data_IF_551488121284
#
_entry.id   IF_551488121284
#
_cell.length_a   1.000
_cell.length_b   1.000
_cell.length_c   1.000
_cell.angle_alpha   90.00
_cell.angle_beta   90.00
_cell.angle_gamma   90.00
#
_symmetry.space_group_name_H-M   'P 1'
#
loop_
_entity.id
_entity.type
_entity.pdbx_description
1 polymer ?
#
# COMPACT_ATOMS: atom_id res chain seq x y z
N UNK A 1 26.73 -14.27 -1.04
CA UNK A 1 26.20 -14.96 -0.45
C UNK A 1 25.15 -15.50 -1.09
N UNK A 2 24.51 -16.69 -1.39
CA UNK A 2 23.36 -17.73 -1.94
C UNK A 2 22.26 -16.39 -1.81
N UNK A 3 21.73 -16.26 -3.32
CA UNK A 3 20.42 -15.29 -3.44
C UNK A 3 19.37 -15.81 -2.25
N UNK A 4 19.10 -15.26 -1.39
CA UNK A 4 17.80 -16.14 -0.57
C UNK A 4 16.80 -14.99 -0.96
N UNK A 5 15.55 -15.22 -1.35
CA UNK A 5 14.56 -14.61 -1.60
C UNK A 5 13.60 -16.04 -2.47
N UNK A 6 12.93 -15.30 -3.38
CA UNK A 6 11.81 -15.58 -4.49
C UNK A 6 10.94 -16.41 -4.00
N UNK A 7 10.19 -15.90 -2.33
CA UNK A 7 9.48 -16.70 -2.07
C UNK A 7 7.72 -16.70 -2.72
N UNK A 8 6.95 -17.27 -2.43
CA UNK A 8 5.65 -17.14 -3.57
C UNK A 8 4.66 -17.40 -2.37
N UNK A 9 4.42 -16.70 -1.46
CA UNK A 9 2.83 -16.83 -0.27
C UNK A 9 1.75 -16.21 -1.63
N UNK A 10 0.77 -17.13 -1.61
CA UNK A 10 -0.48 -16.61 -2.85
C UNK A 10 -1.41 -17.50 -2.05
N UNK A 11 -2.85 -16.45 -2.35
CA UNK A 11 -4.08 -17.22 -2.38
C UNK A 11 -4.36 -18.10 -0.59
N UNK A 12 -3.14 -18.01 0.19
CA UNK A 12 -3.38 -18.58 1.70
C UNK A 12 -4.88 -17.30 2.32
N UNK A 13 -5.35 -18.19 3.23
CA UNK A 13 -5.96 -17.32 4.60
C UNK A 13 -5.24 -17.84 5.68
N UNK A 14 -4.89 -16.75 6.29
CA UNK A 14 -3.77 -16.77 7.29
C UNK A 14 -4.94 -15.91 8.43
N UNK A 15 -4.88 -16.69 9.46
CA UNK A 15 -5.82 -16.00 10.17
C UNK A 15 -5.36 -17.10 12.03
N UNK A 16 -5.80 -16.20 13.08
CA UNK A 16 -6.02 -16.20 14.39
C UNK A 16 -4.12 -16.55 15.00
N UNK A 17 -3.57 -15.94 14.34
CA UNK A 17 -2.00 -15.83 14.55
C UNK A 17 -2.08 -15.13 15.81
N UNK A 18 -1.11 -15.27 16.51
CA UNK A 18 -0.98 -14.84 17.95
C UNK A 18 0.08 -13.38 17.57
N UNK A 19 0.82 -13.32 17.02
CA UNK A 19 1.53 -11.88 17.03
C UNK A 19 1.58 -11.31 15.65
N UNK A 20 1.55 -12.59 14.28
CA UNK A 20 2.28 -11.67 12.79
C UNK A 20 1.32 -12.61 12.01
N UNK A 21 0.27 -12.46 10.77
CA UNK A 21 -0.04 -13.07 9.60
C UNK A 21 1.32 -13.53 9.09
N UNK A 22 1.97 -12.87 8.58
CA UNK A 22 3.36 -12.69 7.87
C UNK A 22 4.51 -12.53 8.01
N UNK A 23 5.43 -12.98 8.39
CA UNK A 23 6.59 -12.22 9.76
C UNK A 23 7.92 -12.43 8.80
N UNK A 24 8.78 -11.71 8.07
CA UNK A 24 10.35 -12.00 7.65
C UNK A 24 11.02 -10.70 8.05
N UNK A 25 12.39 -11.55 8.93
CA UNK A 25 13.54 -10.42 8.70
C UNK A 25 14.46 -10.33 7.96
N UNK A 26 15.12 -11.19 7.10
CA UNK A 26 15.29 -11.03 5.49
C UNK A 26 15.12 -12.22 5.07
N UNK A 27 15.60 -12.22 3.37
CA UNK A 27 15.43 -13.31 2.64
C UNK A 27 14.34 -13.02 2.10
N UNK A 28 13.63 -11.82 1.76
CA UNK A 28 13.00 -11.47 0.87
C UNK A 28 12.80 -11.51 -0.44
N UNK A 29 14.05 -11.14 -1.04
CA UNK A 29 14.42 -10.72 -2.32
C UNK A 29 13.42 -11.03 -2.90
N UNK A 30 13.09 -10.52 -4.33
CA UNK A 30 12.33 -10.88 -5.79
C UNK A 30 11.06 -11.76 -5.03
N UNK A 31 10.59 -11.69 -3.84
CA UNK A 31 9.56 -12.33 -3.75
C UNK A 31 8.31 -11.95 -3.95
N UNK A 32 6.96 -12.88 -3.97
CA UNK A 32 5.73 -12.07 -4.48
C UNK A 32 4.83 -13.03 -3.29
N UNK A 33 3.69 -12.00 -2.67
CA UNK A 33 2.61 -12.37 -1.62
C UNK A 33 1.54 -11.47 -2.08
N UNK A 34 0.44 -12.68 -2.92
CA UNK A 34 -0.08 -12.68 -3.86
C UNK A 34 -1.81 -12.86 -3.15
N UNK A 35 -2.72 -12.17 -2.98
CA UNK A 35 -4.20 -12.67 -3.22
C UNK A 35 -4.59 -13.38 -1.73
N UNK A 36 -3.91 -13.34 -0.67
CA UNK A 36 -4.07 -13.86 0.63
C UNK A 36 -4.89 -12.86 1.49
N UNK A 37 -5.88 -13.71 2.25
CA UNK A 37 -6.94 -13.26 2.89
C UNK A 37 -6.26 -13.31 4.40
N UNK A 38 -5.50 -12.32 4.95
CA UNK A 38 -4.99 -12.17 6.43
C UNK A 38 -5.72 -11.19 7.33
N UNK A 39 -6.33 -12.31 8.60
CA UNK A 39 -7.62 -11.34 9.02
C UNK A 39 -7.60 -12.17 10.83
N UNK A 40 -7.91 -11.48 11.67
CA UNK A 40 -8.16 -12.39 12.84
C UNK A 40 -6.69 -12.36 13.85
N UNK A 41 -5.78 -11.32 13.60
CA UNK A 41 -4.36 -11.80 14.00
C UNK A 41 -4.56 -11.13 15.62
N UNK A 42 -3.74 -11.48 16.42
CA UNK A 42 -3.40 -11.06 17.96
C UNK A 42 -4.85 -10.66 18.57
N UNK A 43 -5.91 -11.55 18.23
CA UNK A 43 -7.43 -11.72 18.57
C UNK A 43 -7.35 -11.88 20.12
N UNK A 44 -6.52 -12.45 20.87
CA UNK A 44 -5.77 -12.38 22.19
C UNK A 44 -5.75 -11.27 23.24
N UNK A 45 -5.08 -10.18 21.93
CA UNK A 45 -4.50 -8.97 22.75
C UNK A 45 -3.15 -9.44 23.52
N UNK A 46 -2.65 -10.52 23.71
CA UNK A 46 -1.67 -11.11 24.40
C UNK A 46 0.06 -10.58 24.02
N UNK A 47 0.31 -10.45 22.15
CA UNK A 47 1.28 -9.80 22.28
C UNK A 47 1.51 -8.61 22.52
N UNK A 48 2.20 -7.35 22.13
CA UNK A 48 2.51 -6.40 22.07
C UNK A 48 4.07 -6.58 21.52
N UNK A 49 4.62 -5.60 20.92
CA UNK A 49 6.46 -5.06 20.38
C UNK A 49 5.93 -4.68 18.95
N UNK A 50 7.20 -4.75 18.45
CA UNK A 50 7.65 -3.95 17.13
C UNK A 50 7.17 -4.86 15.90
N UNK A 51 7.54 -6.50 16.35
CA UNK A 51 7.31 -7.54 15.02
C UNK A 51 5.94 -8.18 14.60
N UNK A 52 4.63 -7.08 15.15
CA UNK A 52 2.95 -6.98 15.35
C UNK A 52 2.28 -6.61 13.97
N UNK A 53 2.06 -7.63 13.42
CA UNK A 53 0.94 -7.45 12.17
C UNK A 53 0.27 -8.48 11.36
N UNK A 54 -0.37 -7.68 10.47
CA UNK A 54 -1.11 -8.42 9.36
C UNK A 54 0.24 -9.35 8.85
N UNK A 55 0.76 -8.27 7.90
CA UNK A 55 2.36 -8.82 7.63
C UNK A 55 3.65 -7.69 7.72
N UNK A 56 4.59 -8.42 8.29
CA UNK A 56 5.66 -7.08 8.31
C UNK A 56 6.96 -7.94 7.83
N UNK A 57 7.38 -7.00 6.94
CA UNK A 57 9.09 -7.52 6.31
C UNK A 57 9.81 -6.78 6.31
N UNK A 58 11.24 -6.44 7.36
CA UNK A 58 12.29 -5.92 6.74
C UNK A 58 13.00 -6.78 5.55
N UNK A 59 13.84 -5.39 5.10
CA UNK A 59 14.91 -5.80 3.86
C UNK A 59 14.41 -6.28 2.68
N UNK A 60 13.26 -5.59 2.60
CA UNK A 60 12.00 -5.94 1.07
C UNK A 60 12.58 -5.38 0.08
N UNK A 61 14.11 -6.03 -0.38
CA UNK A 61 14.37 -5.54 -1.87
C UNK A 61 13.42 -6.41 -2.77
N UNK A 62 12.97 -5.55 -4.14
CA UNK A 62 11.91 -6.39 -5.24
C UNK A 62 10.74 -6.93 -4.90
N UNK A 63 10.59 -6.83 -3.77
CA UNK A 63 9.02 -7.67 -3.37
C UNK A 63 7.86 -7.05 -4.13
N UNK A 64 7.19 -8.01 -4.56
CA UNK A 64 5.83 -7.78 -4.62
C UNK A 64 4.76 -8.41 -3.86
N UNK A 65 3.96 -7.19 -3.23
CA UNK A 65 2.99 -7.38 -2.46
C UNK A 65 1.46 -6.97 -3.19
N UNK A 66 0.19 -8.04 -3.68
CA UNK A 66 -0.33 -7.41 -4.19
C UNK A 66 -1.68 -8.35 -3.80
N UNK A 67 -2.67 -7.41 -4.41
CA UNK A 67 -4.17 -8.41 -4.32
C UNK A 67 -4.79 -8.74 -2.92
N UNK A 68 -3.94 -8.51 -2.22
CA UNK A 68 -4.02 -9.18 -0.31
C UNK A 68 -5.59 -8.31 0.37
N UNK A 69 -6.22 -9.03 0.77
CA UNK A 69 -7.13 -8.45 2.21
C UNK A 69 -6.44 -8.77 3.37
N UNK A 70 -6.49 -7.79 4.03
CA UNK A 70 -5.68 -7.39 5.54
C UNK A 70 -6.96 -7.04 6.29
N UNK A 71 -6.96 -7.45 7.57
CA UNK A 71 -8.43 -6.86 8.17
C UNK A 71 -8.26 -7.57 9.61
N UNK A 72 -8.93 -6.80 10.43
CA UNK A 72 -9.23 -7.57 11.86
C UNK A 72 -7.76 -7.88 12.57
N UNK A 73 -6.95 -6.53 12.41
CA UNK A 73 -5.51 -6.52 12.97
C UNK A 73 -5.64 -5.65 14.23
N UNK A 74 -5.35 -7.00 15.32
CA UNK A 74 -5.39 -6.40 16.85
C UNK A 74 -3.93 -6.04 17.66
N UNK A 75 -4.75 -4.69 18.37
CA UNK A 75 -3.36 -4.40 19.20
C UNK A 75 -3.29 -4.87 20.73
N UNK A 76 -2.45 -5.46 21.13
CA UNK A 76 -1.68 -5.85 22.50
C UNK A 76 -0.88 -4.68 23.33
N UNK A 77 -1.48 -5.29 24.50
CA UNK A 77 -0.39 -4.45 25.65
C UNK A 77 0.89 -3.85 25.22
N UNK A 78 0.96 -2.58 24.69
CA UNK A 78 2.08 -1.73 24.33
C UNK A 78 2.68 -2.07 23.23
N UNK A 79 1.82 -2.43 22.25
CA UNK A 79 2.14 -2.54 20.45
C UNK A 79 1.66 -1.57 19.74
N UNK A 80 2.66 -1.87 18.71
CA UNK A 80 2.03 -1.23 17.26
C UNK A 80 1.59 -2.49 16.43
N UNK A 81 0.12 -2.25 15.94
CA UNK A 81 -0.47 -3.14 15.19
C UNK A 81 -0.74 -2.38 13.67
N UNK A 82 0.10 -2.91 12.53
CA UNK A 82 -0.01 -2.65 11.26
C UNK A 82 -0.39 -3.72 10.60
N UNK A 83 -1.85 -3.18 9.74
CA UNK A 83 -2.07 -3.91 8.27
C UNK A 83 -0.71 -4.77 7.07
N UNK A 84 0.10 -3.88 7.14
CA UNK A 84 1.29 -3.84 5.59
C UNK A 84 1.84 -3.12 6.47
N UNK A 85 3.17 -3.65 6.79
CA UNK A 85 4.40 -3.32 7.83
C UNK A 85 6.11 -3.45 6.67
N UNK A 86 6.17 -2.70 5.91
CA UNK A 86 7.24 -2.57 5.17
C UNK A 86 8.17 -1.84 6.08
N UNK A 87 9.39 -2.82 6.60
CA UNK A 87 10.47 -2.12 7.66
C UNK A 87 11.81 -2.24 6.92
N UNK A 88 12.89 -1.27 7.39
CA UNK A 88 14.12 -1.11 7.11
C UNK A 88 14.52 -1.47 6.26
N UNK A 89 15.11 -0.60 5.03
CA UNK A 89 15.75 -0.38 3.97
C UNK A 89 15.05 -1.38 2.73
N UNK A 90 13.74 -1.07 2.95
CA UNK A 90 13.30 -1.85 1.32
C UNK A 90 13.86 -1.34 0.54
N UNK A 91 13.77 -1.70 -0.64
CA UNK A 91 14.95 -1.22 -2.06
C UNK A 91 13.73 -1.96 -3.17
N UNK A 92 13.06 -1.14 -4.29
CA UNK A 92 12.65 -1.44 -5.02
C UNK A 92 11.24 -2.37 -5.21
N UNK A 93 10.68 -1.75 -3.88
CA UNK A 93 9.15 -3.05 -3.41
C UNK A 93 8.22 -2.50 -3.89
N UNK A 94 7.23 -3.08 -4.77
CA UNK A 94 6.07 -2.54 -5.11
C UNK A 94 4.81 -3.34 -4.22
N UNK A 95 4.15 -2.23 -3.99
CA UNK A 95 2.69 -2.83 -2.94
C UNK A 95 1.78 -2.18 -3.85
N UNK A 96 1.13 -2.59 -4.08
CA UNK A 96 -0.39 -2.36 -5.63
C UNK A 96 -1.50 -3.38 -5.08
N UNK A 97 -2.67 -2.85 -5.35
CA UNK A 97 -4.08 -3.12 -5.16
C UNK A 97 -4.66 -4.11 -3.74
N UNK A 98 -3.75 -3.76 -2.72
CA UNK A 98 -4.34 -3.93 -1.71
C UNK A 98 -5.02 -3.70 -0.64
N UNK A 99 -5.85 -4.31 -0.24
CA UNK A 99 -7.61 -3.86 0.76
C UNK A 99 -7.15 -3.92 1.85
N UNK A 100 -6.52 -2.76 2.83
CA UNK A 100 -5.85 -2.71 4.20
C UNK A 100 -7.67 -2.06 4.86
N UNK A 101 -8.04 -2.64 5.69
CA UNK A 101 -9.24 -1.62 6.85
C UNK A 101 -9.68 -2.67 8.01
N UNK A 102 -10.66 -2.09 8.87
CA UNK A 102 -10.18 -2.40 10.19
C UNK A 102 -9.59 -2.52 10.94
N UNK A 103 -8.79 -2.01 11.10
CA UNK A 103 -7.56 -1.97 12.28
C UNK A 103 -8.23 -1.30 13.32
N UNK A 104 -7.56 -1.90 15.06
CA UNK A 104 -7.98 -1.21 15.81
C UNK A 104 -7.79 0.48 16.00
N UNK A 105 -8.65 0.84 16.36
CA UNK A 105 -8.98 2.49 16.43
C UNK A 105 -7.70 3.00 17.34
N UNK A 106 -7.48 2.88 18.19
CA UNK A 106 -6.08 3.00 18.63
C UNK A 106 -4.93 3.51 18.69
N UNK A 107 -4.18 2.19 18.11
CA UNK A 107 -3.43 2.31 17.46
C UNK A 107 -3.01 1.41 16.18
N UNK A 108 -3.94 0.70 15.50
CA UNK A 108 -4.32 0.33 14.62
C UNK A 108 -3.77 1.67 13.04
N UNK A 109 -2.64 0.66 12.02
CA UNK A 109 -2.24 1.59 11.34
C UNK A 109 -2.47 0.77 10.18
N UNK A 110 -3.11 1.01 8.93
CA UNK A 110 -3.44 0.19 7.82
C UNK A 110 -2.13 0.14 7.01
N UNK A 111 -0.73 1.11 7.00
CA UNK A 111 0.37 0.90 6.02
C UNK A 111 0.89 1.64 7.11
N UNK A 112 2.40 0.89 6.93
CA UNK A 112 3.56 1.50 7.90
C UNK A 112 4.56 1.24 6.63
N UNK A 113 5.74 2.53 6.24
CA UNK A 113 6.71 1.84 5.71
C UNK A 113 7.69 2.67 6.78
N UNK A 114 8.85 1.89 7.40
CA UNK A 114 9.72 2.30 7.85
C UNK A 114 11.13 2.12 7.26
N UNK A 115 11.90 3.28 7.91
CA UNK A 115 13.68 3.20 7.35
C UNK A 115 13.99 2.75 6.09
N UNK A 116 12.71 3.27 4.65
CA UNK A 116 13.58 2.70 3.36
C UNK A 116 13.69 4.03 2.74
N UNK A 117 14.96 4.05 2.39
CA UNK A 117 15.39 5.67 1.66
C UNK A 117 16.28 5.85 0.63
N UNK A 118 16.37 4.43 0.25
CA UNK A 118 17.31 4.16 -0.67
C UNK A 118 16.90 4.62 -2.69
N UNK A 119 15.66 3.86 -2.44
CA UNK A 119 15.13 3.51 -3.88
C UNK A 119 13.73 3.94 -3.76
N UNK A 120 12.58 3.83 -5.42
CA UNK A 120 11.36 3.99 -5.09
C UNK A 120 10.83 2.84 -4.73
N UNK A 121 9.92 3.15 -3.69
CA UNK A 121 9.06 1.70 -3.21
C UNK A 121 7.65 2.31 -3.60
N UNK A 122 7.07 1.78 -4.87
CA UNK A 122 6.02 1.89 -5.08
C UNK A 122 4.48 1.24 -4.17
N UNK A 123 3.84 2.31 -4.30
CA UNK A 123 2.85 2.00 -3.27
C UNK A 123 1.16 2.91 -4.56
N UNK A 124 0.69 1.83 -5.00
CA UNK A 124 -0.25 2.28 -6.28
C UNK A 124 -1.39 1.02 -6.06
N UNK A 125 -2.58 1.85 -6.41
CA UNK A 125 -3.34 1.21 -6.76
C UNK A 125 -4.62 0.75 -5.40
N UNK A 126 -3.88 1.06 -4.25
CA UNK A 126 -4.60 0.16 -2.82
C UNK A 126 -5.42 1.01 -2.42
N UNK A 127 -6.28 0.33 -1.42
CA UNK A 127 -7.47 0.95 -0.72
C UNK A 127 -7.00 0.98 1.03
N UNK A 128 -6.99 1.83 1.27
CA UNK A 128 -6.56 1.87 2.76
C UNK A 128 -7.58 2.54 3.64
N UNK A 129 -8.13 1.98 4.76
CA UNK A 129 -9.04 2.53 5.43
C UNK A 129 -8.24 2.56 7.27
N UNK A 130 -7.95 3.49 7.33
CA UNK A 130 -7.06 3.49 8.33
C UNK A 130 -5.85 4.68 8.87
N UNK A 131 -5.10 4.47 9.48
CA UNK A 131 -3.81 4.92 9.80
C UNK A 131 -2.69 4.89 8.83
N UNK A 132 -1.92 5.84 8.46
CA UNK A 132 -0.76 5.37 7.81
C UNK A 132 0.69 6.19 8.34
N UNK A 133 1.48 5.40 8.79
CA UNK A 133 3.07 5.65 9.56
C UNK A 133 3.81 5.94 8.14
N UNK A 134 4.80 6.89 7.93
CA UNK A 134 5.75 7.11 6.73
C UNK A 134 6.78 7.57 7.99
N UNK A 135 8.07 6.60 7.65
CA UNK A 135 9.25 7.43 7.78
C UNK A 135 10.85 7.09 7.10
N UNK A 136 9.93 6.39 5.99
CA UNK A 136 10.79 6.59 4.81
C UNK A 136 10.96 7.91 3.61
N UNK A 137 11.86 7.86 2.78
CA UNK A 137 11.79 8.94 1.49
C UNK A 137 12.09 7.73 0.35
N UNK A 138 11.96 8.97 -0.33
CA UNK A 138 11.89 8.37 -2.01
C UNK A 138 10.71 7.58 -1.97
N UNK A 139 9.39 7.55 -1.80
CA UNK A 139 8.64 6.48 -2.28
C UNK A 139 7.84 7.04 -3.42
N UNK A 140 6.90 6.22 -3.96
CA UNK A 140 5.55 6.70 -4.68
C UNK A 140 4.45 6.27 -4.60
N UNK A 141 3.46 7.20 -3.63
CA UNK A 141 1.89 7.04 -3.62
C UNK A 141 1.01 7.17 -4.63
N UNK A 142 0.80 6.15 -5.56
CA UNK A 142 0.41 6.49 -6.97
C UNK A 142 -1.33 6.38 -6.68
N UNK A 143 -2.32 7.23 -7.27
CA UNK A 143 -3.92 5.91 -7.85
C UNK A 143 -4.23 5.31 -6.33
N UNK A 144 -3.83 5.40 -5.31
CA UNK A 144 -4.53 5.24 -4.20
C UNK A 144 -5.59 5.54 -3.46
N UNK A 145 -6.58 4.77 -3.27
CA UNK A 145 -8.11 5.66 -1.83
C UNK A 145 -7.21 5.31 -0.26
N UNK A 146 -7.56 6.77 0.37
CA UNK A 146 -7.27 7.02 1.51
C UNK A 146 -8.04 7.44 2.00
N UNK A 147 -9.03 6.61 2.95
CA UNK A 147 -10.29 7.06 4.10
C UNK A 147 -10.06 7.16 5.39
N UNK A 148 -9.83 8.31 5.96
CA UNK A 148 -10.08 8.90 7.06
C UNK A 148 -8.24 8.58 7.53
N UNK A 149 -7.28 8.29 6.83
CA UNK A 149 -6.11 8.15 7.12
C UNK A 149 -5.22 9.08 7.24
N UNK A 150 -4.95 9.13 8.91
CA UNK A 150 -4.40 10.12 9.80
C UNK A 150 -3.06 9.61 9.53
N UNK A 151 -1.91 11.00 9.01
CA UNK A 151 -0.24 10.37 8.35
C UNK A 151 0.01 11.14 9.74
N UNK A 152 1.09 10.12 10.22
CA UNK A 152 2.63 10.02 11.27
C UNK A 152 3.72 9.82 9.98
N UNK A 153 4.09 11.28 10.73
CA UNK A 153 5.88 11.35 9.85
C UNK A 153 6.59 11.48 11.54
N UNK A 154 7.99 10.49 11.23
CA UNK A 154 8.76 10.85 12.12
C UNK A 154 10.60 10.30 11.41
N UNK A 155 11.25 11.19 12.13
CA UNK A 155 12.44 10.83 11.38
C UNK A 155 13.26 9.60 12.91
N UNK A 156 13.67 8.58 12.17
CA UNK A 156 13.60 7.53 13.14
C UNK A 156 15.63 7.54 13.07
N UNK A 157 16.05 7.48 14.24
CA UNK A 157 17.85 7.28 14.59
C UNK A 157 17.85 5.71 14.02
N UNK A 158 17.72 5.85 12.94
CA UNK A 158 18.34 4.42 12.60
C UNK A 158 19.16 4.07 11.06
N UNK A 159 20.11 3.93 10.79
CA UNK A 159 20.80 3.85 9.54
C UNK A 159 20.33 2.82 8.69
N UNK A 160 19.67 3.43 7.61
CA UNK A 160 19.11 2.53 6.61
C UNK A 160 20.36 1.43 6.16
N UNK A 161 19.75 0.19 5.49
CA UNK A 161 20.82 -0.21 4.36
C UNK A 161 20.53 -0.25 3.21
N UNK A 162 21.80 0.11 2.18
CA UNK A 162 21.71 0.13 1.17
C UNK A 162 21.68 -0.73 0.20
N UNK A 163 21.29 -1.38 -0.82
CA UNK A 163 21.08 -2.85 -1.82
C UNK A 163 21.57 -2.81 -3.08
N UNK A 164 22.68 -3.52 -3.50
CA UNK A 164 22.83 -3.23 -5.09
C UNK A 164 21.87 -3.74 -5.53
N UNK A 165 21.46 -2.28 -6.72
CA UNK A 165 20.03 -2.96 -7.59
C UNK A 165 19.75 -4.54 -7.83
N UNK A 166 18.38 -5.05 -7.86
CA UNK A 166 18.30 -6.57 -7.87
C UNK A 166 18.81 -7.59 -7.60
N UNK A 167 19.64 -6.98 -5.96
CA UNK A 167 20.13 -8.07 -5.32
C UNK A 167 19.94 -8.22 -3.69
N UNK A 168 19.88 -9.49 -3.14
CA UNK A 168 20.19 -8.85 -2.14
C UNK A 168 21.85 -9.00 -1.22
N UNK A 169 22.45 -8.03 -1.82
CA UNK A 169 23.99 -8.12 -1.41
C UNK A 169 23.55 -6.08 -1.02
N UNK A 170 24.04 -6.41 0.66
CA UNK A 170 23.84 -4.81 1.17
C UNK A 170 25.27 -4.52 0.91
N UNK A 171 25.79 -2.90 -0.17
CA UNK A 171 26.61 -2.30 -0.11
C UNK A 171 26.85 -1.52 0.91
N UNK A 172 26.38 -0.75 1.67
CA UNK A 172 26.15 0.54 2.17
C UNK A 172 25.70 0.64 3.39
N UNK A 173 25.77 1.55 4.35
CA UNK A 173 24.76 1.68 5.36
C UNK A 173 25.10 3.18 5.18
N UNK A 174 23.49 3.94 5.55
CA UNK A 174 23.32 5.02 4.71
C UNK A 174 23.57 6.09 5.88
N UNK A 175 23.92 7.05 6.17
CA UNK A 175 23.71 8.00 7.30
C UNK A 175 21.56 8.57 7.54
N UNK A 176 21.32 8.71 8.46
CA UNK A 176 20.18 9.58 8.47
C UNK A 176 19.86 10.11 7.42
N UNK A 177 19.26 10.31 6.71
CA UNK A 177 18.47 11.15 5.86
C UNK A 177 17.02 12.00 6.39
N UNK A 178 17.02 12.89 6.51
CA UNK A 178 15.63 13.98 6.79
C UNK A 178 14.52 13.10 5.67
N UNK A 179 13.53 12.86 6.15
CA UNK A 179 12.25 12.54 5.49
C UNK A 179 11.84 13.48 3.76
N UNK A 180 12.13 13.21 2.97
CA UNK A 180 12.14 14.03 1.62
C UNK A 180 11.98 13.29 0.33
N UNK A 181 11.43 13.48 -0.77
CA UNK A 181 11.33 13.40 -2.09
C UNK A 181 10.52 12.52 -2.18
N UNK A 182 9.70 12.31 -1.26
CA UNK A 182 8.24 11.11 -1.79
C UNK A 182 7.19 12.18 -2.89
N UNK A 183 6.32 10.85 -3.17
CA UNK A 183 5.31 11.51 -4.15
C UNK A 183 4.03 11.03 -3.96
N UNK A 184 3.04 11.87 -3.94
CA UNK A 184 1.95 11.55 -3.72
C UNK A 184 1.35 11.94 -5.07
N UNK A 185 0.66 11.24 -5.78
CA UNK A 185 0.15 11.75 -7.16
C UNK A 185 -1.23 10.65 -7.65
N UNK A 186 -1.97 11.47 -7.97
CA UNK A 186 -3.30 11.18 -8.42
C UNK A 186 -4.22 9.75 -7.38
N UNK A 187 -4.08 10.08 -6.20
CA UNK A 187 -4.39 9.25 -5.27
C UNK A 187 -6.12 10.22 -4.79
N UNK A 188 -7.05 9.60 -3.68
CA UNK A 188 -8.19 10.28 -3.68
C UNK A 188 -8.08 10.24 -2.16
N UNK A 189 -8.08 11.43 -1.22
CA UNK A 189 -8.27 11.56 0.04
C UNK A 189 -9.56 11.80 0.37
N UNK A 190 -10.03 10.80 1.34
CA UNK A 190 -11.96 11.41 1.80
C UNK A 190 -11.56 11.30 3.34
N UNK A 191 -12.05 12.75 3.75
CA UNK A 191 -12.09 13.39 5.37
C UNK A 191 -10.33 13.56 5.42
N UNK A 192 -9.56 12.82 5.38
CA UNK A 192 -8.44 13.23 5.83
C UNK A 192 -6.94 13.71 4.65
N UNK A 193 -6.59 14.64 4.74
CA UNK A 193 -5.71 14.70 3.52
C UNK A 193 -4.09 15.16 3.60
N UNK A 194 -3.86 15.42 2.63
CA UNK A 194 -2.19 15.68 3.45
C UNK A 194 -1.71 16.92 3.83
N UNK A 195 -2.77 17.44 4.18
CA UNK A 195 -2.15 19.15 5.32
C UNK A 195 -1.12 18.84 6.33
N UNK A 196 -1.41 17.08 6.73
CA UNK A 196 -0.52 16.45 7.51
C UNK A 196 1.16 17.04 7.50
N UNK A 197 1.78 16.82 6.16
CA UNK A 197 2.71 16.56 5.74
C UNK A 197 3.75 17.95 5.55
N UNK A 198 3.26 18.32 6.89
CA UNK A 198 4.22 20.22 7.34
C UNK A 198 5.59 19.81 7.49
N UNK A 199 6.16 18.83 7.57
CA UNK A 199 7.29 18.90 7.84
C UNK A 199 8.55 18.32 7.47
N UNK A 200 8.10 18.10 5.59
CA UNK A 200 8.49 17.07 4.85
C UNK A 200 9.66 17.97 3.65
N UNK A 201 10.92 17.46 3.51
CA UNK A 201 11.73 18.66 2.82
C UNK A 201 11.45 17.73 1.36
N UNK A 202 10.95 18.65 0.19
CA UNK A 202 11.00 18.13 -0.95
C UNK A 202 9.89 17.31 -1.93
N UNK A 203 8.75 16.87 -0.98
CA UNK A 203 7.36 16.45 -0.57
C UNK A 203 7.04 16.63 -2.46
N UNK A 204 6.55 16.25 -3.55
CA UNK A 204 5.71 16.12 -4.57
C UNK A 204 4.65 15.59 -4.63
N UNK A 205 3.46 16.79 -4.06
CA UNK A 205 2.38 16.55 -4.46
C UNK A 205 1.33 16.94 -4.99
N UNK A 206 0.67 16.59 -6.13
CA UNK A 206 -0.28 17.40 -7.51
C UNK A 206 -1.12 16.22 -7.41
N UNK A 207 -1.99 16.28 -8.39
CA UNK A 207 -2.78 16.26 -8.68
C UNK A 207 -3.79 14.71 -8.15
N UNK A 208 -4.55 14.96 -6.84
CA UNK A 208 -4.48 14.62 -5.96
C UNK A 208 -6.62 15.07 -6.08
N UNK A 209 -7.07 14.05 -5.56
CA UNK A 209 -8.36 14.73 -5.26
C UNK A 209 -9.00 14.74 -3.80
N UNK A 210 -9.47 15.58 -2.81
CA UNK A 210 -10.00 15.63 -1.86
C UNK A 210 -11.52 15.81 -1.74
N UNK A 211 -11.23 14.94 -0.90
CA UNK A 211 -13.57 14.58 -0.38
C UNK A 211 -13.73 15.23 0.74
N UNK A 212 -14.89 15.42 1.47
CA UNK A 212 -15.31 15.13 2.27
C UNK A 212 -14.72 15.96 3.63
N UNK A 213 -14.15 17.31 3.66
CA UNK A 213 -13.01 18.04 4.26
C UNK A 213 -11.11 17.49 4.27
N UNK A 214 -11.21 16.82 3.28
CA UNK A 214 -9.42 16.47 3.12
C UNK A 214 -9.04 17.57 3.06
N UNK A 215 -8.11 17.63 3.12
CA UNK A 215 -7.30 19.15 3.05
C UNK A 215 -5.41 19.11 1.86
N UNK A 216 -5.44 19.56 1.23
CA UNK A 216 -4.10 19.90 0.67
C UNK A 216 -2.81 19.64 2.02
N UNK A 217 -1.66 19.37 1.09
CA UNK A 217 -0.44 19.98 2.33
C UNK A 217 -0.02 21.74 2.09
N UNK A 218 -0.44 22.34 0.83
CA UNK A 218 0.15 23.89 0.86
C UNK A 218 1.47 23.63 0.01
N UNK A 219 1.72 22.48 -0.17
CA UNK A 219 3.20 22.31 -0.53
C UNK A 219 3.30 22.33 -2.29
N UNK A 220 2.38 23.18 -2.84
CA UNK A 220 2.80 23.74 -4.16
C UNK A 220 1.88 22.44 -4.96
N UNK A 221 0.76 21.99 -4.63
CA UNK A 221 -0.38 21.33 -5.18
C UNK A 221 -1.15 22.19 -6.05
N UNK A 222 -0.97 22.60 -7.40
CA UNK A 222 -1.91 23.32 -8.16
C UNK A 222 -2.49 22.61 -9.17
N UNK A 223 -2.75 21.75 -9.43
CA UNK A 223 -3.48 20.70 -10.35
C UNK A 223 -4.36 19.51 -9.23
N UNK A 224 -4.35 19.53 -7.94
CA UNK A 224 -5.00 18.87 -7.26
C UNK A 224 -6.41 19.37 -7.23
N UNK A 225 -7.68 18.75 -6.81
CA UNK A 225 -8.88 19.01 -6.92
C UNK A 225 -9.63 18.86 -5.25
N UNK A 226 -10.36 19.95 -4.79
CA UNK A 226 -10.76 19.56 -3.55
C UNK A 226 -12.64 19.86 -3.74
N UNK A 227 -13.46 18.81 -3.66
CA UNK A 227 -14.80 18.94 -2.74
C UNK A 227 -15.31 18.81 -1.52
N UNK A 228 -14.91 20.08 -0.74
CA UNK A 228 -15.40 19.38 0.36
C UNK A 228 -16.17 19.01 0.91
N UNK A 229 -17.40 19.49 0.54
CA UNK A 229 -19.15 19.40 0.91
C UNK A 229 -19.59 17.79 -0.11
N UNK A 230 -18.44 17.26 -0.65
CA UNK A 230 -19.09 16.00 -1.60
C UNK A 230 -18.53 15.04 -0.54
N UNK A 231 -19.96 14.30 0.10
CA UNK A 231 -19.88 13.52 0.47
C UNK A 231 -19.53 11.60 0.09
N UNK A 232 -18.60 11.36 0.06
CA UNK A 232 -17.88 10.05 -0.49
C UNK A 232 -18.52 9.10 -0.29
N UNK A 233 -18.93 8.61 0.79
CA UNK A 233 -20.49 8.01 1.62
C UNK A 233 -19.59 6.35 1.61
N UNK A 234 -18.51 6.20 1.82
CA UNK A 234 -17.63 4.89 1.64
C UNK A 234 -18.49 3.96 2.71
N UNK A 235 -18.55 2.52 2.53
CA UNK A 235 -19.12 2.03 2.90
C UNK A 235 -18.34 0.48 2.68
N UNK A 236 -17.82 -0.24 3.78
CA UNK A 236 -16.98 -1.98 3.41
C UNK A 236 -18.32 -2.77 3.98
N UNK A 237 -18.76 -4.07 3.10
CA UNK A 237 -19.05 -5.05 3.45
C UNK A 237 -18.05 -6.11 3.71
N UNK A 238 -17.65 -6.60 4.77
CA UNK A 238 -16.74 -7.72 4.78
C UNK A 238 -17.50 -9.20 4.35
N UNK A 239 -17.03 -9.43 3.54
CA UNK A 239 -17.42 -11.12 3.38
C UNK A 239 -16.40 -12.16 3.95
N UNK A 240 -16.97 -13.55 3.85
CA UNK A 240 -15.91 -14.15 4.38
C UNK A 240 -14.78 -14.68 3.89
N UNK A 241 -14.75 -14.42 2.12
CA UNK A 241 -13.84 -14.73 1.41
C UNK A 241 -13.19 -13.21 0.84
N UNK A 242 -13.36 -12.58 1.17
CA UNK A 242 -13.13 -10.98 0.41
C UNK A 242 -14.21 -9.82 1.52
N UNK A 243 -14.24 -8.64 0.28
CA UNK A 243 -14.42 -7.54 0.63
C UNK A 243 -15.54 -6.66 -0.46
N UNK A 244 -16.55 -6.55 -0.33
CA UNK A 244 -16.87 -5.46 -1.34
C UNK A 244 -16.82 -3.86 -0.13
N UNK A 245 -16.52 -2.87 -1.45
CA UNK A 245 -16.44 -1.85 -0.98
C UNK A 245 -17.18 -0.77 -1.99
N UNK A 246 -18.19 -0.12 -1.33
CA UNK A 246 -18.88 1.22 -2.42
C UNK A 246 -18.37 2.68 -1.55
N UNK A 247 -18.22 3.51 -2.61
CA UNK A 247 -18.29 4.68 -2.60
C UNK A 247 -18.62 5.54 -3.63
N UNK A 248 -19.11 6.83 -3.72
CA UNK A 248 -19.88 7.66 -4.49
C UNK A 248 -18.44 9.18 -4.82
N UNK A 249 -18.33 9.08 -6.30
CA UNK A 249 -17.18 9.92 -6.80
C UNK A 249 -18.42 10.73 -7.79
N UNK A 250 -17.58 11.65 -8.06
CA UNK A 250 -18.17 13.11 -9.08
C UNK A 250 -17.06 12.67 -10.58
N UNK A 251 -16.95 14.01 -10.98
CA UNK A 251 -16.18 13.92 -12.23
C UNK A 251 -14.55 14.36 -11.55
N UNK A 252 -14.40 14.31 -10.49
CA UNK A 252 -13.41 15.29 -10.04
C UNK A 252 -11.82 14.61 -10.35
N UNK A 253 -12.40 12.66 -10.46
CA UNK A 253 -11.06 11.87 -10.37
C UNK A 253 -10.68 12.07 -12.00
N UNK A 254 -11.51 12.29 -13.06
CA UNK A 254 -11.43 12.80 -14.21
C UNK A 254 -10.29 13.72 -14.39
N UNK A 255 -10.60 15.15 -14.06
CA UNK A 255 -10.47 16.18 -14.42
C UNK A 255 -9.11 16.90 -13.86
N UNK A 256 -8.42 15.71 -13.11
CA UNK A 256 -6.94 16.35 -12.60
C UNK A 256 -6.34 16.45 -13.28
N UNK A 257 -6.29 15.54 -14.39
CA UNK A 257 -5.36 15.77 -15.53
C UNK A 257 -4.17 15.28 -15.06
N UNK A 258 -3.59 14.21 -14.60
CA UNK A 258 -2.40 13.84 -14.19
C UNK A 258 -1.67 13.24 -15.18
N UNK A 259 -0.41 13.62 -15.83
CA UNK A 259 0.39 12.72 -16.48
C UNK A 259 0.46 11.11 -15.94
N UNK A 260 0.60 9.98 -16.74
CA UNK A 260 0.49 8.86 -16.74
C UNK A 260 1.79 8.90 -15.81
N UNK A 261 1.86 7.89 -14.55
CA UNK A 261 2.89 7.25 -13.69
C UNK A 261 3.79 6.27 -14.64
N UNK A 262 4.76 6.40 -14.65
CA UNK A 262 5.74 5.85 -15.73
C UNK A 262 7.12 5.77 -14.77
N UNK A 263 7.83 4.81 -15.22
CA UNK A 263 9.17 4.90 -15.10
C UNK A 263 9.81 6.35 -15.33
N UNK A 264 9.48 6.92 -16.52
CA UNK A 264 10.11 7.99 -17.16
C UNK A 264 9.74 9.05 -16.47
N UNK A 265 8.53 9.02 -16.42
CA UNK A 265 8.18 10.62 -15.66
C UNK A 265 8.56 10.44 -13.98
N UNK A 266 8.72 9.38 -13.36
CA UNK A 266 8.81 9.00 -11.83
C UNK A 266 10.87 9.51 -12.17
N UNK A 267 10.96 9.17 -12.74
CA UNK A 267 12.85 9.09 -12.99
C UNK A 267 13.95 8.29 -12.41
N UNK A 268 15.00 8.19 -12.01
CA UNK A 268 15.78 7.39 -12.02
C UNK A 268 16.55 8.16 -10.11
N UNK A 269 16.51 7.56 -9.51
CA UNK A 269 16.98 7.67 -8.15
C UNK A 269 18.41 7.69 -7.88
N UNK A 270 19.13 9.38 -7.80
CA UNK A 270 20.36 8.85 -7.85
C UNK A 270 21.57 8.15 -6.95
N UNK A 271 20.98 7.89 -5.72
CA UNK A 271 21.93 7.22 -5.15
C UNK A 271 21.99 5.39 -5.23
N UNK A 272 20.52 5.11 -5.99
CA UNK A 272 20.89 3.45 -6.31
C UNK A 272 21.18 3.14 -7.69
N UNK A 273 21.23 4.13 -8.45
CA UNK A 273 20.82 4.34 -9.72
C UNK A 273 19.41 3.66 -10.29
N UNK A 274 18.58 3.22 -9.47
CA UNK A 274 17.00 2.63 -9.67
C UNK A 274 15.96 3.92 -10.31
N UNK A 275 14.99 3.33 -11.08
CA UNK A 275 13.84 4.01 -11.14
C UNK A 275 12.99 2.95 -10.48
N UNK A 276 11.13 3.34 -11.23
CA UNK A 276 10.17 2.01 -11.32
C UNK A 276 10.44 0.97 -11.84
N UNK A 277 11.21 0.27 -10.69
CA UNK A 277 11.86 -1.39 -12.04
C UNK A 277 11.18 -3.17 -11.41
N UNK A 278 10.66 -3.77 -12.43
CA UNK A 278 10.52 -4.91 -11.45
C UNK A 278 11.92 -5.64 -10.85
N UNK A 279 12.05 -6.74 -10.27
CA UNK A 279 13.22 -8.07 -9.65
C UNK A 279 14.45 -7.88 -11.09
N UNK A 280 13.72 -7.62 -12.84
CA UNK A 280 14.96 -7.75 -13.49
C UNK A 280 15.36 -6.82 -14.33
N UNK A 281 14.97 -5.60 -13.68
CA UNK A 281 15.35 -4.38 -13.80
C UNK A 281 14.23 -3.71 -15.33
N UNK A 282 13.08 -4.39 -15.23
CA UNK A 282 12.18 -4.02 -16.39
C UNK A 282 11.31 -2.93 -15.66
N UNK A 283 11.19 -1.37 -16.60
CA UNK A 283 10.71 -0.46 -16.64
C UNK A 283 9.21 -0.98 -15.85
N UNK A 284 8.57 -0.61 -14.51
CA UNK A 284 7.45 -0.36 -14.40
C UNK A 284 6.38 0.97 -14.50
N UNK A 285 5.68 1.01 -15.27
CA UNK A 285 4.33 1.75 -15.48
C UNK A 285 2.87 1.13 -14.68
N UNK A 286 2.45 2.41 -14.22
CA UNK A 286 1.00 2.20 -13.13
C UNK A 286 0.27 2.29 -14.81
N UNK A 287 -0.17 1.17 -15.80
CA UNK A 287 -0.70 1.08 -16.75
C UNK A 287 -2.09 0.44 -16.07
N UNK A 288 -2.31 -0.20 -15.48
CA UNK A 288 -3.69 -0.81 -14.79
C UNK A 288 -4.01 -0.60 -13.77
N UNK A 289 -5.46 -0.62 -13.35
CA UNK A 289 -6.47 0.23 -12.23
C UNK A 289 -6.07 -1.29 -11.23
N UNK A 290 -7.07 -1.10 -10.43
CA UNK A 290 -7.11 -2.52 -9.45
C UNK A 290 -7.88 -3.45 -9.71
N UNK A 291 -8.57 -2.93 -10.59
CA UNK A 291 -9.40 -4.43 -11.07
C UNK A 291 -8.87 -4.93 -12.46
N UNK A 292 -7.91 -4.23 -12.98
CA UNK A 292 -7.41 -4.99 -13.92
C UNK A 292 -7.46 -3.88 -15.47
N UNK A 293 -8.26 -2.75 -15.62
CA UNK A 293 -8.87 -2.04 -16.26
C UNK A 293 -7.90 -1.61 -17.07
N UNK A 294 -7.10 -1.15 -18.26
CA UNK A 294 -6.17 -0.47 -18.75
C UNK A 294 -6.79 1.10 -17.99
N UNK A 295 -5.71 1.84 -17.58
CA UNK A 295 -5.49 3.12 -17.46
C UNK A 295 -5.50 3.93 -19.09
N UNK A 296 -6.33 5.19 -19.11
CA UNK A 296 -6.24 5.94 -20.00
C UNK A 296 -4.27 6.32 -20.16
N UNK A 297 -3.77 6.26 -21.28
CA UNK A 297 -2.26 6.76 -21.53
C UNK A 297 -1.69 8.40 -20.88
N UNK A 298 -2.79 8.98 -21.04
CA UNK A 298 -2.12 10.47 -21.13
C UNK A 298 -2.67 11.10 -19.82
N UNK A 299 -3.99 10.76 -19.83
CA UNK A 299 -4.58 11.86 -18.56
C UNK A 299 -5.65 10.31 -17.18
N UNK A 300 -4.79 9.31 -16.95
CA UNK A 300 -5.75 8.40 -15.83
C UNK A 300 -6.64 9.10 -14.87
N UNK A 301 -7.54 8.77 -14.68
CA UNK A 301 -8.43 8.78 -13.73
C UNK A 301 -7.75 9.14 -12.33
N UNK A 302 -7.94 9.94 -10.99
CA UNK A 302 -7.17 9.44 -9.59
C UNK A 302 -8.05 8.52 -8.81
N UNK A 303 -7.33 8.01 -7.88
CA UNK A 303 -7.66 6.59 -7.45
C UNK A 303 -7.29 5.25 -7.86
N UNK A 304 -7.58 4.55 -7.77
CA UNK A 304 -7.55 3.11 -7.93
C UNK A 304 -8.31 2.18 -8.94
N UNK A 305 -9.19 3.19 -9.60
CA UNK A 305 -10.17 2.84 -10.42
C UNK A 305 -10.20 3.72 -11.58
N UNK A 306 -10.18 3.45 -12.64
CA UNK A 306 -9.97 4.37 -13.59
C UNK A 306 -11.75 4.53 -14.57
N UNK A 307 -12.41 3.51 -14.47
CA UNK A 307 -13.85 3.40 -14.43
C UNK A 307 -14.72 4.07 -13.61
N UNK A 308 -14.78 4.88 -13.16
CA UNK A 308 -15.54 5.31 -12.72
C UNK A 308 -16.77 5.85 -12.42
N UNK A 309 -17.75 5.56 -12.06
CA UNK A 309 -19.39 6.81 -12.21
C UNK A 309 -19.42 7.46 -11.60
N UNK A 310 -20.41 8.52 -12.02
CA UNK A 310 -20.25 9.81 -11.61
C UNK A 310 -21.93 9.03 -10.19
N UNK A 311 -21.74 9.08 -8.63
CA UNK A 311 -22.64 8.39 -8.23
C UNK A 311 -21.71 7.50 -7.43
N UNK A 312 -22.79 6.92 -7.19
CA UNK A 312 -22.35 5.08 -6.61
C UNK A 312 -21.42 4.45 -7.35
N UNK A 313 -20.21 3.79 -6.70
CA UNK A 313 -19.46 2.87 -7.42
C UNK A 313 -19.48 1.44 -6.41
N UNK A 314 -19.63 0.24 -6.82
CA UNK A 314 -19.37 -0.33 -6.09
C UNK A 314 -17.97 -1.50 -6.66
N UNK A 315 -17.59 -2.20 -5.68
CA UNK A 315 -16.78 -3.54 -6.37
C UNK A 315 -16.20 -4.93 -5.03
N UNK A 316 -16.53 -6.27 -5.46
CA UNK A 316 -16.13 -7.12 -4.75
C UNK A 316 -14.82 -7.30 -5.04
N UNK A 317 -13.74 -7.31 -3.92
CA UNK A 317 -13.05 -8.15 -4.43
C UNK A 317 -12.57 -9.52 -3.23
N UNK A 318 -12.14 -10.32 -3.96
CA UNK A 318 -12.02 -11.46 -2.97
C UNK A 318 -10.24 -12.02 -3.01
N UNK A 319 -10.05 -12.78 -1.73
CA UNK A 319 -8.70 -13.21 -1.14
C UNK A 319 -9.00 -14.74 -0.45
N UNK A 320 -7.72 -14.93 -0.58
CA UNK A 320 -7.50 -16.86 -0.05
C UNK A 320 -8.07 -17.60 -0.80
N UNK A 321 -7.69 -18.53 -0.01
CA UNK A 321 -7.58 -19.99 -0.95
C UNK A 321 -8.73 -20.17 -1.66
N UNK A 322 -9.95 -19.61 -1.97
CA UNK A 322 -11.25 -19.57 -2.57
C UNK A 322 -11.50 -18.64 -3.49
N UNK A 323 -11.38 -17.39 -3.66
CA UNK A 323 -11.24 -16.32 -3.85
C UNK A 323 -13.07 -16.49 -4.88
N UNK A 324 -13.70 -16.58 -4.73
CA UNK A 324 -15.23 -16.58 -4.62
C UNK A 324 -15.53 -17.74 -5.51
N UNK A 325 -15.38 -17.55 -6.82
CA UNK A 325 -15.66 -19.02 -7.92
C UNK A 325 -14.98 -20.43 -7.87
N UNK A 326 -14.17 -20.00 -7.08
CA UNK A 326 -13.42 -21.06 -6.85
C UNK A 326 -13.88 -21.87 -5.76
N UNK A 327 -14.22 -21.92 -4.55
CA UNK A 327 -15.22 -21.95 -3.04
C UNK A 327 -16.28 -23.25 -3.87
N UNK A 328 -17.11 -22.85 -4.97
CA UNK A 328 -17.78 -23.14 -5.46
C UNK A 328 -17.65 -24.84 -5.91
N UNK A 329 -16.52 -24.90 -6.71
CA UNK A 329 -15.71 -26.16 -7.83
C UNK A 329 -15.12 -26.73 -6.01
N UNK A 330 -14.59 -26.22 -5.12
CA UNK A 330 -13.87 -27.45 -4.19
C UNK A 330 -15.05 -27.54 -3.10
N UNK A 331 -16.29 -27.37 -3.02
CA UNK A 331 -17.10 -27.93 -2.46
C UNK A 331 -17.85 -28.54 -2.91
N UNK A 332 -18.30 -29.11 -4.45
CA UNK A 332 -18.49 -29.61 -4.96
C UNK A 332 -17.77 -30.94 -5.43
N UNK A 333 -16.07 -30.66 -5.36
CA UNK A 333 -15.83 -31.67 -5.48
C UNK A 333 -15.20 -32.51 -4.50
N UNK A 334 -15.55 -31.79 -3.22
CA UNK A 334 -15.10 -32.26 -1.51
C UNK A 334 -16.53 -33.47 -1.29
N UNK A 335 -17.82 -32.82 -2.03
CA UNK A 335 -18.70 -33.44 -1.18
C UNK A 335 -19.00 -34.71 -2.33
N UNK A 336 -18.58 -34.47 -3.49
CA UNK A 336 -18.69 -35.69 -4.12
C UNK A 336 -17.99 -37.22 -4.40
N UNK A 337 -17.28 -37.17 -3.00
CA UNK A 337 -16.13 -39.01 -1.99
C UNK A 337 -16.84 -39.01 -0.80
N UNK A 338 -17.97 -39.28 -0.90
CA UNK A 338 -19.00 -40.56 -0.07
C UNK A 338 -18.71 -41.87 -1.15
#
# INVERSE_FOLDING_TARGET
MEETGHHIVRNNWICKCGEAGIHGYKGWAASLIEGNLIEDINVRKLFGGYESGGMKLHHAVDVTIRNNVVRRIYSGVGGQYVGIWIDWGAQGTRITGNIVYDMDEWTGWAFFIQNSHNSPVLIDNNIFIGQIYNTASNSVFAHNLFVDSRWYFMVENMEPVYWKPHTAEAVEILPLTHLDNDRYYNNIFIKKGTDQLINAHDYKVDWNVYYQGARKCGCGENHSIVENDFDANVRVLTLTDGVSISFCADNAPFNVNCPAITHDFIGIYPLTGQGLEDHKGNPINVDTDILGNSRNSFHPAAGPFENLKNGENSHTFYAGPHKGKIMQVYNESILGRE
#
